data_IF_365402010081
#
_entry.id   IF_365402010081
#
_cell.length_a   1.000
_cell.length_b   1.000
_cell.length_c   1.000
_cell.angle_alpha   90.00
_cell.angle_beta   90.00
_cell.angle_gamma   90.00
#
_symmetry.space_group_name_H-M   'P 1'
#
loop_
_entity.id
_entity.type
_entity.pdbx_description
1 polymer ?
#
# COMPACT_ATOMS: atom_id res chain seq x y z
N UNK A 1 -5.18 37.87 -35.74
CA UNK A 1 -5.56 35.98 -35.41
C UNK A 1 -3.99 35.84 -34.91
N UNK A 2 -2.34 35.92 -35.46
CA UNK A 2 -1.24 35.62 -34.86
C UNK A 2 -0.98 35.63 -33.37
N UNK A 3 -1.40 36.74 -32.97
CA UNK A 3 -1.47 36.81 -31.78
C UNK A 3 -2.28 36.51 -30.49
N UNK A 4 -3.62 36.44 -30.94
CA UNK A 4 -4.75 35.78 -30.03
C UNK A 4 -4.57 34.53 -30.30
N UNK A 5 -3.88 33.78 -31.33
CA UNK A 5 -3.71 32.35 -31.05
C UNK A 5 -2.35 31.78 -29.79
N UNK A 6 -0.94 33.05 -29.85
CA UNK A 6 -0.16 32.73 -28.72
C UNK A 6 -1.20 33.19 -27.42
N UNK A 7 -1.84 33.55 -27.82
CA UNK A 7 -2.04 33.74 -25.71
C UNK A 7 -2.70 32.81 -25.93
N UNK A 8 -3.81 32.37 -26.54
CA UNK A 8 -4.65 30.70 -26.55
C UNK A 8 -3.42 29.73 -26.40
N UNK A 9 -2.63 29.92 -26.62
CA UNK A 9 -1.52 27.81 -26.70
C UNK A 9 -1.17 28.68 -25.52
N UNK A 10 -0.48 29.78 -24.82
CA UNK A 10 0.64 30.50 -24.10
C UNK A 10 -0.59 30.01 -22.46
N UNK A 11 -2.21 30.04 -22.82
CA UNK A 11 -3.05 29.77 -21.60
C UNK A 11 -3.15 28.39 -21.68
N UNK A 12 -3.17 27.70 -22.63
CA UNK A 12 -3.55 25.82 -22.39
C UNK A 12 -2.14 25.77 -21.85
N UNK A 13 -1.09 26.33 -22.12
CA UNK A 13 0.34 25.54 -21.40
C UNK A 13 0.09 25.83 -19.70
N UNK A 14 -0.09 27.05 -19.30
CA UNK A 14 -0.50 27.29 -17.94
C UNK A 14 -1.30 26.37 -17.22
N UNK A 15 -2.41 26.05 -18.07
CA UNK A 15 -3.50 25.47 -17.10
C UNK A 15 -3.05 23.78 -17.44
N UNK A 16 -2.00 23.00 -18.21
CA UNK A 16 -1.37 21.89 -17.88
C UNK A 16 -0.47 21.95 -16.27
N UNK A 17 -0.20 22.95 -15.67
CA UNK A 17 0.65 22.97 -14.60
C UNK A 17 -0.37 23.33 -13.33
N UNK A 18 -1.69 23.67 -13.13
CA UNK A 18 -2.64 23.19 -11.95
C UNK A 18 -2.91 21.42 -11.69
N UNK A 19 -1.34 21.36 -10.72
CA UNK A 19 -1.23 20.31 -10.03
C UNK A 19 -2.62 20.41 -8.70
N UNK A 20 -3.34 19.62 -8.81
CA UNK A 20 -4.39 19.76 -7.53
C UNK A 20 -3.56 18.38 -6.62
N UNK A 21 -3.21 19.00 -5.67
CA UNK A 21 -2.45 17.94 -4.05
C UNK A 21 -3.51 17.04 -3.73
N UNK A 22 -3.31 15.82 -3.94
CA UNK A 22 -4.35 15.13 -2.86
C UNK A 22 -5.10 15.23 -1.82
N UNK A 23 -6.11 15.39 -1.37
CA UNK A 23 -6.66 15.81 -0.31
C UNK A 23 -5.78 15.37 0.90
N UNK A 24 -5.65 15.86 2.38
CA UNK A 24 -4.87 15.09 3.32
C UNK A 24 -4.96 14.38 4.34
N UNK A 25 -6.80 14.39 4.14
CA UNK A 25 -7.64 13.40 4.70
C UNK A 25 -7.53 12.47 3.75
N UNK A 26 -7.53 12.39 2.70
CA UNK A 26 -7.85 11.06 1.61
C UNK A 26 -6.47 10.19 1.68
N UNK A 27 -5.27 11.05 1.84
CA UNK A 27 -3.91 10.48 2.00
C UNK A 27 -3.92 10.00 3.40
N UNK A 28 -3.95 10.88 3.99
CA UNK A 28 -4.22 9.96 5.91
C UNK A 28 -5.08 8.61 6.08
N UNK A 29 -6.27 8.38 5.54
CA UNK A 29 -7.02 7.55 5.06
C UNK A 29 -6.67 6.33 4.72
N UNK A 30 -6.07 6.33 3.73
CA UNK A 30 -5.38 5.38 2.39
C UNK A 30 -4.13 4.65 3.52
N UNK A 31 -3.40 5.76 4.02
CA UNK A 31 -2.19 5.32 4.31
C UNK A 31 -2.82 4.38 5.87
N UNK A 32 -3.15 4.60 6.75
CA UNK A 32 -4.01 4.38 7.94
C UNK A 32 -4.55 2.98 7.45
N UNK A 33 -5.41 2.95 6.59
CA UNK A 33 -6.44 1.40 5.92
C UNK A 33 -5.29 0.62 5.46
N UNK A 34 -3.94 0.56 4.92
CA UNK A 34 -3.26 -0.18 4.60
C UNK A 34 -2.96 -1.10 5.72
N UNK A 35 -2.70 -1.03 7.30
CA UNK A 35 -2.13 -1.66 8.01
C UNK A 35 -3.37 -2.37 8.63
N UNK A 36 -5.07 -2.68 7.96
CA UNK A 36 -5.48 -3.30 8.15
C UNK A 36 -6.61 -4.47 7.04
N UNK A 37 -5.28 -4.18 5.90
CA UNK A 37 -5.73 -5.13 5.06
C UNK A 37 -4.64 -6.84 5.22
N UNK A 38 -5.94 -7.45 5.09
CA UNK A 38 -4.65 -9.16 4.91
C UNK A 38 -4.34 -9.52 4.31
N UNK A 39 -2.76 -9.49 4.60
CA UNK A 39 -1.89 -9.85 3.49
C UNK A 39 -1.68 -11.18 3.98
N UNK A 40 -1.63 -12.08 2.58
CA UNK A 40 -1.12 -13.77 2.54
C UNK A 40 -0.02 -13.86 1.67
N UNK A 41 0.73 -14.30 2.18
CA UNK A 41 1.84 -14.70 1.98
C UNK A 41 3.06 -16.08 1.57
N UNK A 42 3.95 -16.12 1.35
CA UNK A 42 4.48 -17.77 2.30
C UNK A 42 6.02 -17.58 2.46
N UNK A 43 6.97 -17.76 3.58
CA UNK A 43 7.74 -17.70 4.17
C UNK A 43 8.76 -18.72 2.76
N UNK A 44 9.46 -18.10 2.27
CA UNK A 44 10.63 -18.91 1.35
C UNK A 44 12.06 -18.99 2.46
N UNK A 45 12.23 -18.53 2.95
CA UNK A 45 13.44 -18.76 4.37
C UNK A 45 13.55 -18.08 5.48
N UNK A 46 14.27 -18.82 6.15
CA UNK A 46 14.59 -18.19 7.18
C UNK A 46 16.13 -18.35 7.89
N UNK A 47 16.86 -16.95 8.38
CA UNK A 47 17.92 -16.49 8.58
C UNK A 47 18.31 -16.16 9.62
N UNK A 48 18.72 -16.68 10.57
CA UNK A 48 18.65 -16.54 12.54
C UNK A 48 17.31 -16.25 12.84
N UNK A 49 17.48 -14.86 13.32
CA UNK A 49 15.66 -14.34 13.95
C UNK A 49 15.52 -13.09 12.35
N UNK A 50 15.61 -13.58 11.24
CA UNK A 50 15.28 -12.78 10.37
C UNK A 50 14.04 -13.85 9.59
N UNK A 51 12.88 -13.85 8.80
CA UNK A 51 12.36 -14.72 8.07
C UNK A 51 12.40 -13.45 6.21
N UNK A 52 12.36 -14.30 5.31
CA UNK A 52 12.26 -13.68 4.06
C UNK A 52 11.13 -14.31 3.54
N UNK A 53 10.23 -13.72 3.14
CA UNK A 53 8.76 -14.28 2.11
C UNK A 53 8.90 -13.58 0.63
N UNK A 54 7.94 -13.92 0.36
CA UNK A 54 7.77 -13.71 -1.20
C UNK A 54 6.81 -12.48 -1.19
N UNK A 55 6.19 -12.15 -0.72
CA UNK A 55 5.58 -10.40 -0.34
C UNK A 55 6.29 -8.98 0.19
N UNK A 56 5.71 -7.95 -0.29
CA UNK A 56 7.10 -6.78 -0.12
C UNK A 56 6.38 -5.49 -0.32
N UNK A 57 6.67 -4.40 -0.96
CA UNK A 57 6.35 -3.29 -1.10
C UNK A 57 5.10 -3.12 -2.36
N UNK A 58 5.54 -4.09 -3.58
CA UNK A 58 4.06 -4.44 -4.34
C UNK A 58 2.40 -4.78 -3.67
N UNK A 59 2.79 -5.33 -2.44
CA UNK A 59 1.91 -6.15 -1.86
C UNK A 59 1.94 -5.16 -0.65
N UNK A 60 1.45 -3.69 -0.44
CA UNK A 60 1.61 -2.83 0.21
C UNK A 60 2.09 -3.21 1.68
N UNK A 61 3.27 -3.78 1.74
CA UNK A 61 3.82 -4.22 3.00
C UNK A 61 4.79 -3.00 3.10
N UNK A 62 4.76 -2.08 4.44
CA UNK A 62 5.60 -1.58 4.77
C UNK A 62 6.73 -1.44 5.77
N UNK A 63 7.92 -0.47 5.90
CA UNK A 63 8.72 -0.71 6.99
C UNK A 63 8.07 -0.69 8.00
N UNK A 64 8.26 -1.36 9.24
CA UNK A 64 8.00 -1.00 10.15
C UNK A 64 6.77 -1.42 11.03
N UNK A 65 5.93 -1.99 9.57
CA UNK A 65 4.48 -3.06 9.53
C UNK A 65 4.71 -4.63 10.90
N UNK A 66 4.14 -4.64 11.71
CA UNK A 66 3.43 -6.02 12.45
C UNK A 66 2.49 -6.65 11.89
N UNK A 67 3.28 -8.12 11.59
CA UNK A 67 2.93 -9.17 11.23
C UNK A 67 2.79 -10.18 12.13
N UNK A 68 1.78 -11.02 12.14
CA UNK A 68 1.57 -11.95 12.78
C UNK A 68 1.72 -13.17 11.65
N UNK A 69 2.70 -13.84 11.82
CA UNK A 69 3.14 -15.35 11.52
C UNK A 69 1.54 -16.52 11.64
N UNK A 70 0.91 -16.76 10.39
CA UNK A 70 -0.09 -17.88 10.77
C UNK A 70 0.31 -19.30 10.27
N UNK A 71 0.53 -20.23 10.29
CA UNK A 71 0.92 -21.73 9.89
C UNK A 71 -0.24 -22.07 9.07
N UNK A 72 -0.21 -22.18 8.13
CA UNK A 72 -1.53 -22.65 7.67
C UNK A 72 -1.31 -24.38 7.79
N UNK A 73 -2.30 -25.16 8.36
CA UNK A 73 -2.85 -26.51 8.61
C UNK A 73 -2.63 -27.05 9.92
N UNK A 74 -2.03 -26.09 10.78
CA UNK A 74 -2.30 -26.49 12.17
C UNK A 74 -3.14 -26.94 12.46
N UNK A 75 -3.14 -27.99 13.88
CA UNK A 75 -4.03 -28.16 14.34
C UNK A 75 -4.99 -26.76 15.09
N UNK A 76 -5.84 -26.95 14.91
CA UNK A 76 -6.86 -25.60 15.64
C UNK A 76 -7.28 -26.24 17.03
N UNK A 77 -6.96 -26.24 17.81
CA UNK A 77 -7.81 -26.85 19.24
C UNK A 77 -8.76 -25.89 19.50
N UNK A 78 -9.88 -26.15 19.30
CA UNK A 78 -10.77 -24.66 19.66
C UNK A 78 -10.59 -25.24 21.06
N UNK A 79 -11.28 -23.75 21.66
CA UNK A 79 -10.91 -23.23 23.34
C UNK A 79 -11.87 -23.83 23.85
N UNK A 80 -12.52 -24.12 23.75
CA UNK A 80 -13.96 -25.06 24.42
C UNK A 80 -14.26 -26.21 24.54
N UNK A 81 -14.12 -26.85 23.19
CA UNK A 81 -13.94 -28.40 23.22
C UNK A 81 -12.87 -29.08 23.38
N UNK A 82 -11.80 -27.98 23.46
CA UNK A 82 -10.39 -29.35 23.56
C UNK A 82 -10.09 -29.86 22.48
N UNK A 83 -10.85 -30.07 21.51
CA UNK A 83 -10.44 -31.29 20.36
C UNK A 83 -10.78 -30.38 18.84
#
# INVERSE_FOLDING_TARGET
MRRTFLIIICFLIMASFAFAKEDPITVLKDSTLKFFHPVTGKITGVEGNKVVMDIGLKNEIMSGMRLNILSEGGPFIHPVTKR
#
